data_IF_466316329578
#
_entry.id   IF_466316329578
#
_cell.length_a   1.000
_cell.length_b   1.000
_cell.length_c   1.000
_cell.angle_alpha   90.00
_cell.angle_beta   90.00
_cell.angle_gamma   90.00
#
_symmetry.space_group_name_H-M   'P 1'
#
loop_
_entity.id
_entity.type
_entity.pdbx_description
1 polymer ?
#
# COMPACT_ATOMS: atom_id res chain seq x y z
N UNK A 1 -23.93 -13.90 13.31
CA UNK A 1 -22.77 -12.63 11.99
C UNK A 1 -22.34 -13.25 11.24
N UNK A 2 -22.15 -13.29 10.31
CA UNK A 2 -21.36 -13.91 9.11
C UNK A 2 -20.03 -12.86 9.19
N UNK A 3 -19.24 -13.03 9.50
CA UNK A 3 -17.77 -13.38 9.78
C UNK A 3 -17.51 -12.39 7.67
N UNK A 4 -17.66 -11.15 7.65
CA UNK A 4 -17.58 -11.03 6.71
C UNK A 4 -16.10 -10.21 6.18
N UNK A 5 -15.58 -11.68 5.27
CA UNK A 5 -13.80 -11.47 4.84
C UNK A 5 -14.28 -10.24 3.53
N UNK A 6 -12.77 -9.74 3.44
CA UNK A 6 -12.67 -8.15 2.39
C UNK A 6 -12.11 -8.92 1.73
N UNK A 7 -12.10 -8.55 0.61
CA UNK A 7 -10.99 -8.38 -0.23
C UNK A 7 -10.22 -7.67 -1.37
N UNK A 8 -9.55 -6.93 -0.50
CA UNK A 8 -8.96 -5.49 -1.03
C UNK A 8 -7.56 -5.56 -1.81
N UNK A 9 -7.32 -4.72 -2.20
CA UNK A 9 -5.72 -4.25 -3.62
C UNK A 9 -5.72 -2.97 -2.47
N UNK A 10 -4.55 -3.55 -1.63
CA UNK A 10 -3.35 -2.43 -1.04
C UNK A 10 -2.25 -1.52 -1.16
N UNK A 11 -2.05 -2.27 -2.62
CA UNK A 11 -0.66 -1.37 -3.40
C UNK A 11 -1.57 -1.46 -4.89
N UNK A 12 -1.59 0.05 -5.24
CA UNK A 12 -1.89 0.49 -6.45
C UNK A 12 -1.64 1.79 -7.15
N UNK A 13 -1.22 2.12 -8.39
CA UNK A 13 -1.05 3.30 -9.04
C UNK A 13 -2.21 3.93 -9.93
N UNK A 14 -2.71 4.85 -9.79
CA UNK A 14 -4.01 5.23 -10.40
C UNK A 14 -3.48 6.98 -11.46
N UNK A 15 -3.76 6.94 -12.73
CA UNK A 15 -3.49 7.99 -13.63
C UNK A 15 -3.55 9.06 -13.01
N UNK A 16 -4.82 9.44 -12.62
CA UNK A 16 -5.03 10.47 -11.85
C UNK A 16 -4.13 11.66 -10.38
N UNK A 17 -3.10 10.23 -10.04
CA UNK A 17 -2.49 10.62 -9.09
C UNK A 17 -0.47 10.44 -9.40
N UNK A 18 -0.17 9.06 -10.26
CA UNK A 18 0.75 8.51 -10.54
C UNK A 18 1.49 8.69 -12.14
N UNK A 19 2.49 9.75 -12.76
CA UNK A 19 2.29 9.74 -13.81
C UNK A 19 2.95 8.71 -14.46
N UNK A 20 3.56 7.72 -13.90
CA UNK A 20 3.59 6.54 -14.45
C UNK A 20 2.51 5.64 -14.68
N UNK A 21 1.30 5.82 -14.22
CA UNK A 21 0.54 5.12 -14.22
C UNK A 21 -0.51 4.80 -15.27
N UNK A 22 -1.31 4.05 -16.16
CA UNK A 22 -2.10 4.53 -17.30
C UNK A 22 -3.65 4.22 -17.28
N UNK A 23 -3.61 3.27 -15.80
CA UNK A 23 -4.80 2.79 -15.93
C UNK A 23 -5.51 3.54 -14.70
N UNK A 24 -6.78 4.64 -15.38
CA UNK A 24 -7.94 5.54 -14.64
C UNK A 24 -8.46 5.02 -13.53
N UNK A 25 -8.97 5.49 -12.16
CA UNK A 25 -9.46 5.23 -11.07
C UNK A 25 -10.51 4.50 -11.53
N UNK A 26 -11.31 4.89 -13.05
CA UNK A 26 -12.39 4.81 -12.95
C UNK A 26 -12.49 2.69 -13.51
N UNK A 27 -11.30 2.75 -14.48
CA UNK A 27 -11.03 1.46 -14.91
C UNK A 27 -10.43 0.56 -13.65
N UNK A 28 -9.84 1.19 -12.53
CA UNK A 28 -9.63 0.09 -11.51
C UNK A 28 -10.76 -0.31 -11.28
N UNK A 29 -11.76 0.33 -10.59
CA UNK A 29 -12.76 -0.26 -9.75
C UNK A 29 -13.57 -0.93 -10.45
N UNK A 30 -14.34 -0.25 -11.96
CA UNK A 30 -14.58 -1.34 -13.03
C UNK A 30 -14.06 -2.63 -12.90
N UNK A 31 -13.04 -3.02 -13.03
CA UNK A 31 -11.73 -4.19 -13.00
C UNK A 31 -12.26 -4.72 -11.93
N UNK A 32 -11.67 -4.45 -10.90
CA UNK A 32 -11.76 -5.04 -9.27
C UNK A 32 -12.87 -5.65 -9.09
N UNK A 33 -14.39 -4.56 -8.99
CA UNK A 33 -15.84 -5.05 -9.28
C UNK A 33 -16.07 -6.06 -9.70
N UNK A 34 -15.70 -6.26 -10.91
CA UNK A 34 -15.66 -7.62 -11.56
C UNK A 34 -15.22 -8.63 -11.47
N UNK A 35 -14.44 -8.85 -10.05
CA UNK A 35 -13.62 -9.34 -9.98
C UNK A 35 -14.13 -9.93 -7.96
N UNK A 36 -14.90 -9.24 -7.82
CA UNK A 36 -15.24 -9.61 -6.59
C UNK A 36 -14.65 -8.77 -5.59
N UNK A 37 -13.55 -7.91 -5.70
CA UNK A 37 -12.95 -6.85 -4.58
C UNK A 37 -13.93 -6.30 -4.05
N UNK A 38 -13.82 -6.12 -2.89
CA UNK A 38 -14.85 -4.67 -1.94
C UNK A 38 -13.76 -3.12 -1.58
N UNK A 39 -12.51 -3.18 -2.01
CA UNK A 39 -11.85 -1.89 -2.03
C UNK A 39 -10.45 -1.72 -2.76
N UNK A 40 -9.86 -0.63 -2.13
CA UNK A 40 -8.36 -0.16 -2.73
C UNK A 40 -7.90 0.32 -1.67
N UNK A 41 -6.99 0.37 -2.04
CA UNK A 41 -6.11 1.27 -1.42
C UNK A 41 -5.23 2.19 -2.39
N UNK A 42 -4.95 3.37 -2.56
CA UNK A 42 -4.66 4.33 -3.30
C UNK A 42 -2.93 4.52 -2.53
N UNK A 43 -2.19 4.07 -3.75
CA UNK A 43 -0.67 4.42 -3.05
C UNK A 43 -0.06 5.23 -4.31
N UNK A 44 -0.22 6.12 -4.74
CA UNK A 44 0.20 7.01 -5.77
C UNK A 44 2.05 7.71 -4.97
N UNK A 45 2.62 7.61 -5.85
CA UNK A 45 4.28 7.77 -5.63
C UNK A 45 4.31 8.96 -5.23
N UNK A 46 4.50 9.68 -3.52
CA UNK A 46 4.44 10.89 -3.07
C UNK A 46 3.44 11.77 -3.35
N UNK A 47 2.39 11.27 -3.36
CA UNK A 47 1.07 11.88 -3.91
C UNK A 47 0.03 11.54 -3.25
N UNK A 48 -1.12 12.04 -2.62
CA UNK A 48 -2.08 11.82 -2.56
C UNK A 48 -3.22 12.63 -3.50
N UNK A 49 -3.10 12.33 -5.14
CA UNK A 49 -3.73 13.42 -5.55
C UNK A 49 -5.01 12.13 -6.48
N UNK A 50 -4.36 11.29 -6.59
CA UNK A 50 -5.06 9.90 -7.14
C UNK A 50 -6.54 10.05 -5.94
N UNK A 51 -6.15 9.99 -4.50
CA UNK A 51 -7.04 10.10 -3.67
C UNK A 51 -7.99 11.23 -3.91
N UNK A 52 -7.31 12.16 -3.95
CA UNK A 52 -8.03 13.92 -4.21
C UNK A 52 -9.33 13.63 -5.01
N UNK A 53 -8.82 12.86 -6.41
CA UNK A 53 -9.69 12.89 -7.47
C UNK A 53 -10.58 12.18 -7.23
N UNK A 54 -10.67 10.82 -6.64
CA UNK A 54 -11.69 9.75 -5.85
C UNK A 54 -13.17 10.77 -4.83
N UNK A 55 -12.73 11.77 -3.87
CA UNK A 55 -12.89 12.43 -2.89
C UNK A 55 -13.85 13.23 -3.53
N UNK A 56 -13.52 13.78 -4.53
CA UNK A 56 -13.65 15.01 -5.24
C UNK A 56 -14.70 14.79 -5.72
N UNK A 57 -14.35 13.97 -7.39
CA UNK A 57 -14.98 13.38 -8.23
C UNK A 57 -16.25 12.74 -8.29
N UNK A 58 -15.80 11.88 -7.77
CA UNK A 58 -16.34 10.45 -7.71
C UNK A 58 -17.11 9.95 -6.44
N UNK A 59 -16.86 10.13 -5.56
CA UNK A 59 -17.47 9.69 -4.03
C UNK A 59 -18.62 10.30 -3.92
N UNK A 60 -19.63 9.15 -3.86
CA UNK A 60 -21.00 9.92 -3.55
C UNK A 60 -21.84 9.97 -5.15
N UNK A 61 -20.94 9.59 -6.11
CA UNK A 61 -21.88 10.05 -7.14
C UNK A 61 -21.24 8.56 -8.24
N UNK A 62 -20.80 7.65 -7.97
CA UNK A 62 -20.41 6.47 -8.30
C UNK A 62 -19.64 5.66 -7.56
N UNK A 63 -20.13 4.37 -8.05
CA UNK A 63 -19.50 2.69 -6.84
C UNK A 63 -19.62 2.86 -5.70
N UNK A 64 -20.68 3.55 -5.06
CA UNK A 64 -21.05 3.84 -3.24
C UNK A 64 -20.65 1.97 -2.44
N UNK A 65 -20.70 1.10 -3.31
CA UNK A 65 -20.76 0.12 -2.70
C UNK A 65 -19.43 -0.29 -2.38
N UNK A 66 -18.34 0.37 -2.86
CA UNK A 66 -16.44 -0.22 -3.21
C UNK A 66 -16.09 0.66 -2.10
N UNK A 67 -14.81 0.29 -1.46
CA UNK A 67 -14.26 1.13 -0.43
C UNK A 67 -13.10 1.81 -1.27
N UNK A 68 -12.56 3.06 -1.00
CA UNK A 68 -10.90 3.68 -1.67
C UNK A 68 -10.65 3.89 -0.65
N UNK A 69 -9.68 3.56 -0.01
CA UNK A 69 -8.56 4.00 0.98
C UNK A 69 -7.75 4.93 0.67
N UNK A 70 -6.76 5.69 1.54
CA UNK A 70 -5.81 6.79 1.13
C UNK A 70 -4.68 6.29 1.86
N UNK A 71 -3.63 5.71 0.95
CA UNK A 71 -2.33 5.50 0.97
C UNK A 71 -1.12 6.39 -0.04
N UNK A 72 0.00 6.01 0.54
CA UNK A 72 0.60 6.77 -0.29
C UNK A 72 2.53 5.74 -0.50
N UNK A 73 2.54 5.31 -1.42
CA UNK A 73 3.96 4.77 -1.91
C UNK A 73 4.85 6.07 -1.96
N UNK A 74 5.68 5.63 -0.20
CA UNK A 74 6.48 7.11 -0.28
C UNK A 74 8.13 6.94 -0.87
N UNK A 75 8.83 7.47 -1.75
CA UNK A 75 10.43 7.17 -2.05
C UNK A 75 11.23 7.89 -0.85
N UNK A 76 11.84 7.04 -0.27
CA UNK A 76 12.89 7.28 0.66
C UNK A 76 14.45 7.54 0.02
N UNK A 77 14.69 8.26 0.59
CA UNK A 77 16.74 8.20 0.43
C UNK A 77 17.43 7.03 0.38
N UNK A 78 16.77 6.11 1.30
CA UNK A 78 18.04 5.30 2.18
C UNK A 78 17.48 4.00 2.19
N UNK A 79 15.89 3.45 1.74
CA UNK A 79 15.58 2.33 1.92
C UNK A 79 14.06 1.52 0.89
N UNK A 80 14.79 2.59 -0.26
CA UNK A 80 13.64 2.37 -0.85
C UNK A 80 11.53 2.90 -0.60
N UNK A 81 11.05 2.13 -1.44
CA UNK A 81 9.66 2.38 -1.32
C UNK A 81 9.11 1.40 0.02
N UNK A 82 8.53 2.66 0.61
CA UNK A 82 7.48 2.53 1.69
C UNK A 82 6.17 2.82 1.81
N UNK A 83 5.32 2.01 1.79
CA UNK A 83 3.81 1.90 1.67
C UNK A 83 3.47 2.88 3.21
N UNK A 84 2.68 3.94 3.53
CA UNK A 84 2.24 4.47 4.39
C UNK A 84 0.65 4.74 4.61
N UNK A 85 0.17 4.60 5.67
CA UNK A 85 -1.31 4.65 5.46
C UNK A 85 -1.39 5.19 7.01
N UNK A 86 -2.29 6.90 6.78
CA UNK A 86 -1.85 7.52 8.31
C UNK A 86 -3.95 7.53 8.39
N UNK A 87 -4.43 7.36 9.80
CA UNK A 87 -5.60 7.92 10.07
C UNK A 87 -6.52 8.30 9.26
N UNK A 88 -7.80 8.39 9.19
CA UNK A 88 -8.73 8.76 8.05
C UNK A 88 -8.90 10.61 8.66
N UNK A 89 -9.07 11.17 8.15
CA UNK A 89 -8.67 12.64 8.25
C UNK A 89 -7.52 13.23 8.56
N UNK A 90 -6.81 12.27 8.45
CA UNK A 90 -5.04 12.86 9.08
C UNK A 90 -4.61 13.48 7.67
N UNK A 91 -4.23 14.90 7.58
CA UNK A 91 -3.18 15.17 6.41
C UNK A 91 -1.94 15.78 6.48
N UNK A 92 -1.52 14.57 5.83
CA UNK A 92 0.39 14.74 6.02
C UNK A 92 0.89 15.22 4.49
N UNK A 93 0.58 16.76 4.68
CA UNK A 93 1.79 16.85 3.03
C UNK A 93 2.98 17.01 3.24
N UNK A 94 3.56 16.32 4.17
CA UNK A 94 5.38 16.21 4.93
C UNK A 94 5.78 15.01 3.63
N UNK A 95 4.66 14.01 3.87
CA UNK A 95 4.13 12.83 3.14
C UNK A 95 4.29 12.88 1.46
N UNK A 96 4.16 13.88 0.61
CA UNK A 96 4.16 14.54 -0.59
C UNK A 96 5.38 15.04 -0.86
N UNK A 97 6.34 14.86 0.34
CA UNK A 97 7.72 15.64 0.05
C UNK A 97 8.76 14.54 -0.26
N UNK A 98 9.43 13.65 -1.55
CA UNK A 98 9.74 12.31 -1.34
C UNK A 98 11.12 12.82 -0.46
N UNK A 99 11.95 11.77 -0.12
CA UNK A 99 13.43 11.56 0.40
C UNK A 99 13.85 12.25 1.49
N UNK A 100 12.61 11.63 2.78
CA UNK A 100 12.70 11.76 3.87
C UNK A 100 13.25 9.92 4.28
N UNK A 101 14.97 10.01 4.90
CA UNK A 101 15.27 8.41 5.68
C UNK A 101 14.09 8.02 6.15
N UNK A 102 14.27 6.70 6.01
CA UNK A 102 13.15 5.71 6.37
C UNK A 102 13.06 5.96 8.18
N UNK A 103 14.02 5.87 9.13
CA UNK A 103 13.83 6.07 10.01
C UNK A 103 13.21 7.43 10.61
N UNK A 104 13.14 8.56 9.88
CA UNK A 104 12.51 9.36 10.23
C UNK A 104 11.13 9.36 9.98
N UNK A 105 10.89 8.56 8.63
CA UNK A 105 9.93 8.34 8.03
C UNK A 105 8.72 7.31 9.28
N UNK A 106 9.24 6.47 9.62
CA UNK A 106 8.87 5.44 10.69
C UNK A 106 8.73 6.56 12.07
N UNK A 107 9.52 7.27 12.16
CA UNK A 107 9.21 8.31 13.48
C UNK A 107 7.52 9.08 13.44
N UNK A 108 8.03 9.55 11.91
CA UNK A 108 6.90 10.65 11.81
C UNK A 108 5.53 9.80 11.61
N UNK A 109 5.68 8.67 10.82
CA UNK A 109 4.05 7.91 10.95
C UNK A 109 3.43 7.45 12.23
N UNK A 110 4.37 6.91 12.89
CA UNK A 110 3.91 6.09 14.11
C UNK A 110 3.71 7.54 15.09
N UNK A 111 4.05 8.68 15.28
CA UNK A 111 3.73 9.64 16.10
C UNK A 111 2.48 10.09 16.08
N UNK A 112 2.26 10.38 14.20
CA UNK A 112 0.52 10.61 13.76
C UNK A 112 -0.47 9.50 13.88
N UNK A 113 -0.33 8.48 15.03
CA UNK A 113 -1.02 6.92 14.54
C UNK A 113 -1.53 6.45 13.12
N UNK A 114 -0.41 6.42 12.42
CA UNK A 114 0.11 6.10 11.06
C UNK A 114 0.91 4.29 11.28
N UNK A 115 0.36 3.66 9.78
CA UNK A 115 1.25 2.49 9.94
C UNK A 115 2.37 2.63 8.32
N UNK A 116 3.17 1.75 8.35
CA UNK A 116 3.57 1.49 7.09
C UNK A 116 4.72 0.16 7.07
N UNK A 117 4.79 -0.24 5.81
CA UNK A 117 6.01 -1.22 5.57
C UNK A 117 5.97 -1.11 4.31
N UNK A 118 7.65 -2.19 3.55
CA UNK A 118 8.30 -1.94 2.81
C UNK A 118 7.34 -2.30 1.81
N UNK A 119 7.38 -1.70 0.77
CA UNK A 119 6.78 -2.02 -0.74
C UNK A 119 7.73 -3.07 -1.35
N UNK A 120 6.94 -4.31 -2.24
CA UNK A 120 7.91 -5.01 -2.74
C UNK A 120 9.60 -5.14 -2.30
N UNK A 121 9.41 -5.98 -1.15
CA UNK A 121 10.53 -5.64 -0.31
C UNK A 121 11.68 -6.65 -0.81
N UNK A 122 11.69 -7.41 -1.68
CA UNK A 122 12.54 -8.45 -2.30
C UNK A 122 12.44 -8.50 -3.47
N UNK A 123 12.10 -7.11 -4.26
CA UNK A 123 12.00 -7.36 -5.61
C UNK A 123 13.28 -6.96 -6.12
N UNK A 124 13.84 -7.40 -7.46
CA UNK A 124 15.03 -6.89 -8.45
C UNK A 124 16.00 -5.97 -8.12
N UNK A 125 14.67 -4.66 -8.25
CA UNK A 125 14.86 -3.36 -8.70
C UNK A 125 15.50 -2.76 -7.31
N UNK A 126 16.36 -1.80 -7.44
CA UNK A 126 16.70 -1.18 -6.59
C UNK A 126 16.46 -0.17 -5.26
N UNK A 127 14.92 0.00 -5.89
CA UNK A 127 14.14 0.43 -4.86
C UNK A 127 13.50 -0.64 -3.69
N UNK A 128 13.82 -1.77 -4.23
CA UNK A 128 13.41 -2.85 -3.02
C UNK A 128 14.36 -2.88 -1.63
N UNK A 129 13.43 -2.49 -0.58
CA UNK A 129 14.04 -2.28 0.78
C UNK A 129 15.28 -3.62 1.06
N UNK A 130 15.22 -4.58 0.47
CA UNK A 130 16.44 -5.16 0.33
C UNK A 130 17.74 -5.11 -0.18
N UNK A 131 17.65 -4.55 -1.13
CA UNK A 131 18.81 -4.46 -2.23
C UNK A 131 19.34 -2.55 -1.84
N UNK A 132 18.72 -2.01 -0.32
CA UNK A 132 19.06 -1.32 -0.09
C UNK A 132 20.49 -0.82 0.36
N UNK A 133 21.78 -0.44 0.65
CA UNK A 133 22.88 -0.06 1.75
C UNK A 133 22.26 0.06 2.85
N UNK A 134 21.09 0.54 3.52
CA UNK A 134 20.36 0.77 4.72
C UNK A 134 20.08 -0.15 5.36
N UNK A 135 19.31 -1.44 4.72
CA UNK A 135 19.25 -3.05 5.44
C UNK A 135 20.42 -3.70 5.37
N UNK A 136 21.16 -3.93 4.85
CA UNK A 136 23.00 -4.14 4.84
C UNK A 136 23.10 -3.80 5.66
N UNK A 137 23.44 -2.15 6.18
CA UNK A 137 23.88 -2.01 7.30
C UNK A 137 23.20 -2.26 8.75
N UNK A 138 22.11 -2.44 8.59
CA UNK A 138 21.18 -2.18 9.84
C UNK A 138 19.63 -2.93 9.73
N UNK A 139 19.84 -4.24 9.28
CA UNK A 139 18.54 -5.01 9.02
C UNK A 139 17.47 -5.13 9.96
N UNK A 140 17.71 -4.20 11.26
CA UNK A 140 16.90 -4.90 12.10
C UNK A 140 16.20 -3.57 12.24
N UNK A 141 16.03 -2.85 10.90
CA UNK A 141 14.91 -1.50 10.95
C UNK A 141 13.54 -2.39 10.43
N UNK A 142 13.89 -3.29 10.24
CA UNK A 142 12.61 -3.80 9.70
C UNK A 142 11.48 -4.18 10.66
N UNK A 143 12.07 -4.45 11.80
CA UNK A 143 11.15 -4.72 13.10
C UNK A 143 10.37 -3.59 13.80
N UNK A 144 10.99 -2.47 12.89
CA UNK A 144 10.13 -1.35 13.07
C UNK A 144 8.49 -0.87 12.33
N UNK A 145 9.21 -1.79 11.26
CA UNK A 145 7.84 -1.70 10.38
C UNK A 145 5.75 -2.16 11.03
N UNK A 146 5.25 -1.88 10.23
CA UNK A 146 4.17 -2.92 10.52
C UNK A 146 3.78 -4.20 10.20
N UNK A 147 3.53 -4.16 9.46
CA UNK A 147 3.72 -5.04 7.80
C UNK A 147 4.66 -4.96 7.06
N UNK A 148 4.78 -6.16 5.63
CA UNK A 148 5.51 -6.30 5.19
C UNK A 148 4.75 -6.62 4.13
N UNK A 149 4.68 -5.83 2.72
CA UNK A 149 4.29 -6.51 1.68
C UNK A 149 4.50 -7.82 0.68
N UNK A 150 4.32 -8.66 1.32
CA UNK A 150 4.37 -9.96 1.51
C UNK A 150 4.12 -10.72 -0.27
N UNK A 151 3.53 -10.27 -0.86
CA UNK A 151 2.71 -10.71 -2.49
C UNK A 151 2.69 -9.19 -3.28
N UNK A 152 3.32 -9.47 -4.57
CA UNK A 152 3.17 -7.93 -5.43
C UNK A 152 3.32 -8.30 -6.68
N UNK A 153 2.04 -8.38 -7.45
CA UNK A 153 1.59 -9.11 -8.75
C UNK A 153 2.82 -9.04 -9.71
N UNK A 154 2.98 -7.75 -9.67
CA UNK A 154 4.33 -7.15 -10.66
C UNK A 154 5.95 -7.67 -10.21
N UNK A 155 6.09 -8.39 -9.26
CA UNK A 155 7.26 -8.79 -8.99
C UNK A 155 7.47 -9.99 -9.93
N UNK A 156 8.77 -11.24 -9.66
CA UNK A 156 8.82 -12.55 -9.79
C UNK A 156 8.30 -13.24 -8.29
N UNK A 157 7.66 -14.69 -8.39
CA UNK A 157 7.80 -15.65 -7.60
C UNK A 157 9.00 -16.07 -6.56
N UNK A 158 10.06 -15.34 -7.22
CA UNK A 158 11.07 -15.56 -6.36
C UNK A 158 11.05 -14.30 -5.38
N UNK A 159 11.06 -13.50 -5.88
CA UNK A 159 11.04 -11.66 -4.83
C UNK A 159 9.68 -12.14 -4.09
N UNK A 160 8.40 -12.45 -4.12
CA UNK A 160 7.20 -12.85 -3.22
C UNK A 160 7.76 -13.92 -2.13
N UNK A 161 8.51 -14.59 -2.43
CA UNK A 161 8.45 -15.89 -1.91
C UNK A 161 9.86 -15.16 -0.71
N UNK A 162 10.40 -14.49 -1.32
CA UNK A 162 11.28 -13.80 -0.36
C UNK A 162 10.95 -12.34 0.35
N UNK A 163 9.78 -12.13 0.29
CA UNK A 163 9.17 -11.06 0.70
C UNK A 163 8.04 -12.22 2.19
N UNK A 164 7.19 -13.38 1.66
CA UNK A 164 6.52 -14.12 2.42
C UNK A 164 7.77 -14.64 3.60
N UNK A 165 9.25 -15.08 3.06
CA UNK A 165 10.25 -15.34 4.20
C UNK A 165 10.47 -14.35 5.04
N UNK A 166 10.64 -13.19 4.56
CA UNK A 166 10.64 -11.76 5.58
C UNK A 166 9.65 -11.97 6.79
N UNK A 167 8.54 -11.57 6.54
CA UNK A 167 7.27 -11.21 6.78
C UNK A 167 7.28 -12.64 7.87
N UNK A 168 7.16 -13.61 8.05
CA UNK A 168 8.19 -14.71 8.32
C UNK A 168 8.73 -14.62 9.79
N UNK A 169 10.00 -14.74 9.21
CA UNK A 169 10.97 -14.27 10.02
C UNK A 169 11.33 -13.41 11.21
N UNK A 170 9.84 -12.11 10.90
CA UNK A 170 9.90 -11.05 11.60
C UNK A 170 8.49 -10.99 12.20
N UNK A 171 7.93 -11.89 11.80
CA UNK A 171 6.21 -11.89 12.26
C UNK A 171 5.81 -10.81 11.66
N UNK A 172 5.54 -10.24 10.81
CA UNK A 172 4.80 -9.57 10.71
C UNK A 172 3.85 -9.86 9.50
N UNK A 173 2.92 -8.63 9.51
CA UNK A 173 1.70 -9.24 8.98
C UNK A 173 1.86 -8.96 7.59
N UNK A 174 1.39 -10.27 6.66
CA UNK A 174 1.38 -10.01 5.29
C UNK A 174 0.65 -9.23 4.63
N UNK A 175 0.57 -8.25 3.17
CA UNK A 175 -0.03 -7.54 2.62
C UNK A 175 0.09 -7.91 1.09
N UNK A 176 -0.85 -8.07 0.55
CA UNK A 176 -0.72 -8.22 -0.98
C UNK A 176 -1.52 -7.15 -2.01
N UNK A 177 -0.53 -6.81 -3.25
CA UNK A 177 -1.12 -5.71 -3.85
C UNK A 177 -0.81 -6.14 -5.62
N UNK A 178 -0.87 -5.52 -6.15
CA UNK A 178 -1.24 -5.59 -7.71
C UNK A 178 0.46 -4.61 -8.43
N UNK A 179 0.76 -3.67 -7.43
CA UNK A 179 1.26 -2.53 -7.91
C UNK A 179 1.64 -2.39 -9.60
N UNK A 180 0.12 -2.38 -10.09
CA UNK A 180 -0.15 -2.48 -11.39
C UNK A 180 0.09 -0.68 -11.69
N UNK A 181 0.76 -0.55 -13.32
CA UNK A 181 0.62 0.50 -13.84
C UNK A 181 -0.27 0.43 -15.02
N UNK A 182 -0.40 -0.79 -15.23
CA UNK A 182 -1.30 -1.42 -16.66
C UNK A 182 -2.63 -2.20 -16.20
N UNK A 183 -3.97 -2.14 -17.03
CA UNK A 183 -4.74 -2.62 -16.78
C UNK A 183 -4.82 -4.28 -16.82
N UNK A 184 -3.72 -4.70 -17.13
CA UNK A 184 -3.51 -6.54 -17.23
C UNK A 184 -3.13 -7.28 -15.77
N UNK A 185 -2.80 -6.34 -14.76
CA UNK A 185 -2.34 -6.86 -13.72
C UNK A 185 -3.22 -6.68 -12.24
N UNK A 186 -4.00 -5.61 -12.61
CA UNK A 186 -4.75 -4.85 -11.82
C UNK A 186 -5.79 -5.90 -10.38
N UNK A 187 -6.17 -6.70 -10.66
CA UNK A 187 -6.88 -7.83 -10.06
C UNK A 187 -5.68 -9.22 -10.20
N UNK A 188 -4.58 -9.25 -9.55
CA UNK A 188 -3.94 -10.56 -9.65
C UNK A 188 -3.20 -10.67 -8.49
N UNK A 189 -3.08 -9.55 -7.70
CA UNK A 189 -2.77 -8.95 -6.28
C UNK A 189 -3.76 -8.54 -5.30
N UNK A 190 -3.89 -9.18 -3.95
CA UNK A 190 -4.82 -8.65 -3.02
C UNK A 190 -4.52 -9.40 -1.76
N UNK A 191 -4.92 -8.43 -0.91
CA UNK A 191 -5.12 -9.01 0.80
C UNK A 191 -6.81 -9.44 1.34
N UNK A 192 -6.61 -10.39 2.05
CA UNK A 192 -7.89 -10.79 2.58
C UNK A 192 -8.00 -10.46 3.85
N UNK A 193 -9.25 -9.62 4.14
CA UNK A 193 -9.04 -8.45 5.49
C UNK A 193 -10.37 -9.30 6.55
N UNK A 194 -9.88 -10.23 7.71
CA UNK A 194 -10.92 -10.66 8.68
C UNK A 194 -11.93 -10.10 8.62
N UNK A 195 -11.97 -8.89 8.52
CA UNK A 195 -13.57 -7.99 8.63
C UNK A 195 -13.39 -6.46 7.88
N UNK A 196 -14.79 -5.90 7.23
CA UNK A 196 -14.72 -5.22 6.09
C UNK A 196 -14.41 -4.07 7.00
N UNK A 197 -13.63 -3.14 6.21
CA UNK A 197 -12.98 -1.79 6.78
C UNK A 197 -13.56 -0.57 5.96
N UNK A 198 -14.24 0.59 6.49
CA UNK A 198 -14.36 1.27 5.45
C UNK A 198 -13.85 2.82 5.53
N UNK A 199 -13.11 2.10 6.27
CA UNK A 199 -11.64 4.01 6.39
C UNK A 199 -10.54 3.51 6.72
N UNK A 200 -9.37 4.25 6.79
CA UNK A 200 -7.90 4.27 6.91
C UNK A 200 -7.98 3.49 8.64
N UNK A 201 -8.50 4.21 9.20
CA UNK A 201 -8.02 4.11 11.30
C UNK A 201 -8.52 2.32 11.09
N UNK A 202 -9.73 1.91 10.59
CA UNK A 202 -10.48 0.33 10.49
C UNK A 202 -9.14 0.06 10.35
N UNK A 203 -8.75 -0.06 9.16
CA UNK A 203 -7.42 -0.68 8.40
C UNK A 203 -6.39 -1.03 9.49
N UNK A 204 -6.24 0.22 10.14
CA UNK A 204 -4.69 0.78 10.84
C UNK A 204 -5.14 -0.57 11.74
N UNK A 205 -6.41 -0.54 12.55
CA UNK A 205 -6.52 -1.26 14.44
C UNK A 205 -6.52 -2.54 13.68
N UNK A 206 -7.16 -3.16 12.32
CA UNK A 206 -6.99 -4.68 12.13
C UNK A 206 -5.15 -5.00 11.88
N UNK A 207 -4.71 -4.10 11.40
CA UNK A 207 -3.17 -4.62 10.78
C UNK A 207 -2.56 -4.71 12.16
N UNK A 208 -2.76 -3.75 13.01
CA UNK A 208 -2.01 -3.93 14.46
C UNK A 208 -2.78 -5.41 15.36
N UNK A 209 -3.75 -5.72 14.81
CA UNK A 209 -4.40 -6.79 15.77
C UNK A 209 -2.98 -8.38 15.96
#
# INVERSE_FOLDING_TARGET
SSDVCSSDLMHCHVKEGSVDSRVSLDEYITKLKAHGFDGMLITDHDTYKGYRYWKNEMKGKAYEDFVVLKGIEYDTCDAGHIICIMPEGVKMRLLEMRGMPVAMLIDFVHRHGGILGPAHPCGEKYMSFTNTKRYYRSPEIIKRFDFIEAFNACEPEASNEGARKLAQKYKKPGIGGSDSHKLNCVSMGYTILSERVTCETELIALIRK
#
